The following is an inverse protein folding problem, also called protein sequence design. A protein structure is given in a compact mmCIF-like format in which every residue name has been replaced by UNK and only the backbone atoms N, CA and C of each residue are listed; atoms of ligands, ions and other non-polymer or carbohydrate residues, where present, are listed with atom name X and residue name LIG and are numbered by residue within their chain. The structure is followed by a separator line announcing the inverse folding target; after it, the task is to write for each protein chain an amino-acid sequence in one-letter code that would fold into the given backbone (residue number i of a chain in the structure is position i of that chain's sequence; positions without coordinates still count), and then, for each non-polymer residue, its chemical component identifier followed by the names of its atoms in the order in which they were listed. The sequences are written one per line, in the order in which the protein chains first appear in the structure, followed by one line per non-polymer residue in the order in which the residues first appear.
data_IF_900843076986
#
_entry.id   IF_900843076986
#
_cell.length_a   1.000
_cell.length_b   1.000
_cell.length_c   1.000
_cell.angle_alpha   90.00
_cell.angle_beta   90.00
_cell.angle_gamma   90.00
#
_symmetry.space_group_name_H-M   'P 1'
#
loop_
_entity.id
_entity.type
_entity.pdbx_description
1 polymer ?
#
# COMPACT_ATOMS: atom_id res chain seq x y z
N UNK A 1 -17.39 -1.30 12.84
CA UNK A 1 -16.25 -2.13 13.90
C UNK A 1 -14.63 -0.80 14.30
N UNK A 2 -14.49 -0.22 13.49
CA UNK A 2 -13.48 0.98 13.72
C UNK A 2 -13.94 2.05 14.54
N UNK A 3 -15.23 2.59 14.35
CA UNK A 3 -15.59 3.71 15.47
C UNK A 3 -16.19 3.14 16.76
N UNK A 4 -16.54 1.67 16.92
CA UNK A 4 -16.54 0.49 18.27
C UNK A 4 -15.22 0.53 18.81
N UNK A 5 -14.26 0.15 18.96
CA UNK A 5 -12.66 0.64 18.68
C UNK A 5 -12.57 1.80 19.54
N UNK A 6 -12.53 2.88 18.83
CA UNK A 6 -12.26 4.03 19.08
C UNK A 6 -12.81 4.39 20.67
N UNK A 7 -14.39 4.00 20.51
CA UNK A 7 -15.03 4.49 21.67
C UNK A 7 -14.49 3.37 22.77
N UNK A 8 -14.15 2.21 22.70
CA UNK A 8 -13.65 1.24 23.24
C UNK A 8 -12.42 2.31 24.50
N UNK A 9 -11.39 2.58 23.16
CA UNK A 9 -10.27 2.82 23.39
C UNK A 9 -10.30 4.50 24.32
N UNK A 10 -11.29 5.19 23.85
CA UNK A 10 -11.57 6.32 24.91
C UNK A 10 -12.38 5.84 26.27
N UNK A 11 -13.05 5.22 26.58
CA UNK A 11 -13.64 4.30 27.66
C UNK A 11 -12.34 4.07 28.86
N UNK A 12 -11.58 3.07 28.02
CA UNK A 12 -10.56 2.58 28.61
C UNK A 12 -9.21 3.33 29.20
N UNK A 13 -9.35 4.58 28.93
CA UNK A 13 -8.49 5.39 28.97
C UNK A 13 -8.65 7.34 29.18
N UNK A 14 -9.67 7.23 29.84
CA UNK A 14 -10.83 8.47 30.45
C UNK A 14 -10.79 9.51 29.26
N UNK A 15 -10.71 8.93 28.71
CA UNK A 15 -10.47 10.33 26.76
C UNK A 15 -9.29 10.76 26.17
N UNK A 16 -8.23 10.39 27.21
CA UNK A 16 -6.96 10.66 26.95
C UNK A 16 -6.18 10.13 25.63
N UNK A 17 -7.11 8.91 24.82
CA UNK A 17 -6.38 8.35 23.84
C UNK A 17 -7.23 8.59 22.80
N UNK A 18 -7.30 9.12 21.43
CA UNK A 18 -8.09 9.56 20.51
C UNK A 18 -7.64 8.50 19.26
N UNK A 19 -7.99 7.36 18.59
CA UNK A 19 -7.92 6.45 17.29
C UNK A 19 -8.30 7.57 16.13
N UNK A 20 -7.23 7.80 15.69
CA UNK A 20 -7.54 8.56 14.24
C UNK A 20 -7.02 7.69 12.72
N UNK A 21 -8.54 7.39 11.99
CA UNK A 21 -8.06 6.94 10.72
C UNK A 21 -7.90 7.57 9.28
N UNK A 22 -6.73 8.17 9.38
CA UNK A 22 -6.76 9.21 8.35
C UNK A 22 -6.72 8.63 6.83
N UNK A 23 -6.82 7.51 6.71
CA UNK A 23 -6.87 6.43 5.59
C UNK A 23 -7.79 5.50 5.08
N UNK A 24 -9.08 5.59 5.99
CA UNK A 24 -10.07 4.89 5.69
C UNK A 24 -10.68 4.64 4.54
N UNK A 25 -10.91 5.93 4.34
CA UNK A 25 -11.73 6.12 2.98
C UNK A 25 -10.87 6.08 1.67
N UNK A 26 -9.75 5.83 1.73
CA UNK A 26 -8.40 5.87 0.43
C UNK A 26 -8.11 4.79 0.46
N UNK A 27 -8.40 4.64 -1.65
CA UNK A 27 -7.76 3.88 -1.75
C UNK A 27 -6.18 3.62 -2.04
N UNK A 28 -5.76 2.45 -2.20
CA UNK A 28 -4.27 2.56 -2.53
C UNK A 28 -3.24 3.22 -3.31
N UNK A 29 -4.28 3.42 -4.83
CA UNK A 29 -4.09 4.14 -5.32
C UNK A 29 -3.62 5.46 -5.04
N UNK A 30 -5.11 6.03 -4.50
CA UNK A 30 -4.89 7.62 -3.98
C UNK A 30 -3.66 7.51 -2.93
N UNK A 31 -3.56 6.59 -2.02
CA UNK A 31 -2.19 6.43 -0.97
C UNK A 31 -0.96 7.39 -1.67
N UNK A 32 -0.43 5.77 -2.65
CA UNK A 32 0.39 6.26 -3.57
C UNK A 32 0.27 7.46 -4.01
N UNK A 33 -0.59 7.95 -4.82
CA UNK A 33 -0.62 9.43 -5.32
C UNK A 33 -0.47 10.59 -4.49
N UNK A 34 -0.80 10.24 -3.17
CA UNK A 34 -0.34 11.24 -1.91
C UNK A 34 0.76 11.38 -1.31
N UNK A 35 1.47 10.31 -1.22
CA UNK A 35 2.64 9.76 -0.45
C UNK A 35 3.79 10.85 -1.65
N UNK A 36 3.53 10.50 -2.74
CA UNK A 36 3.73 11.93 -3.80
C UNK A 36 4.10 12.99 -3.54
N UNK A 37 2.76 13.16 -3.53
CA UNK A 37 2.71 14.65 -3.40
C UNK A 37 3.18 15.59 -2.19
N UNK A 38 3.01 14.56 -0.91
CA UNK A 38 3.46 14.99 0.11
C UNK A 38 4.93 15.08 0.42
N UNK A 39 5.50 14.32 -0.80
CA UNK A 39 7.35 13.80 -0.58
C UNK A 39 8.04 12.84 0.22
N UNK A 40 6.45 12.37 0.28
CA UNK A 40 7.13 10.59 1.19
C UNK A 40 8.13 9.81 0.96
N UNK A 41 9.49 9.71 1.27
CA UNK A 41 10.16 8.61 0.76
C UNK A 41 9.78 7.45 0.46
N UNK A 42 8.73 7.36 -0.84
CA UNK A 42 8.08 5.69 -0.82
C UNK A 42 9.52 4.79 -1.25
N UNK A 43 10.95 5.29 -1.86
CA UNK A 43 11.66 4.25 -2.49
C UNK A 43 12.13 3.58 -0.95
N UNK A 44 12.47 3.98 0.31
CA UNK A 44 12.60 3.43 1.70
C UNK A 44 11.36 2.61 2.16
N UNK A 45 9.91 2.32 1.94
CA UNK A 45 9.06 1.47 2.29
C UNK A 45 9.25 0.39 1.82
N UNK A 46 8.26 -0.57 2.38
CA UNK A 46 8.07 -1.99 2.29
C UNK A 46 7.15 -2.37 1.98
N UNK A 47 6.67 -3.20 1.57
CA UNK A 47 5.21 -4.31 1.47
C UNK A 47 5.45 -5.54 1.55
N UNK A 48 6.55 -6.25 1.00
CA UNK A 48 6.41 -8.00 0.15
C UNK A 48 6.28 -8.54 1.60
N UNK A 49 5.84 -9.67 1.52
CA UNK A 49 5.57 -10.95 2.73
C UNK A 49 6.98 -11.60 2.75
N UNK A 50 7.59 -11.61 1.74
CA UNK A 50 8.67 -12.57 1.90
C UNK A 50 9.89 -11.97 2.31
N UNK A 51 10.30 -10.83 3.02
CA UNK A 51 11.41 -10.58 3.57
C UNK A 51 12.83 -10.36 3.11
N UNK A 52 12.81 -10.53 1.86
CA UNK A 52 14.14 -10.92 1.28
C UNK A 52 14.97 -9.75 1.26
N UNK A 53 16.19 -9.15 0.45
CA UNK A 53 16.74 -7.93 0.23
C UNK A 53 15.84 -7.47 -0.53
N UNK A 54 15.34 -7.60 -1.92
CA UNK A 54 14.53 -7.10 -2.42
C UNK A 54 13.38 -8.10 -2.66
N UNK A 55 12.07 -6.90 -2.71
CA UNK A 55 10.36 -7.52 -2.95
C UNK A 55 10.41 -8.66 -4.13
N UNK A 56 9.68 -10.02 -3.84
CA UNK A 56 9.50 -10.88 -4.74
C UNK A 56 8.76 -10.36 -5.98
N UNK A 57 8.41 -9.70 -5.75
CA UNK A 57 7.59 -9.25 -6.87
C UNK A 57 5.77 -9.94 -6.96
N UNK A 58 5.48 -10.97 -6.78
CA UNK A 58 4.76 -11.97 -6.78
C UNK A 58 3.74 -12.20 -5.42
N UNK A 59 3.89 -12.00 -4.65
CA UNK A 59 3.05 -11.96 -3.06
C UNK A 59 1.68 -11.39 -3.18
N UNK A 60 0.80 -10.83 -2.74
CA UNK A 60 -0.15 -10.65 -3.09
C UNK A 60 -0.33 -9.09 -2.47
N UNK A 61 0.31 -8.57 -1.75
CA UNK A 61 1.02 -7.60 -1.43
C UNK A 61 1.79 -6.23 -2.53
N UNK A 62 2.84 -7.39 -2.92
CA UNK A 62 3.78 -7.23 -4.10
C UNK A 62 3.07 -6.70 -5.37
N UNK A 63 1.76 -7.41 -5.51
CA UNK A 63 1.06 -7.02 -7.00
C UNK A 63 0.06 -5.72 -6.39
N UNK A 64 -0.94 -5.70 -5.43
CA UNK A 64 -1.04 -4.19 -5.10
C UNK A 64 -0.28 -3.04 -5.13
N UNK A 65 0.47 -3.47 -4.53
CA UNK A 65 1.85 -2.66 -4.46
C UNK A 65 1.70 -2.09 -6.31
N UNK A 66 2.25 -2.36 -6.47
CA UNK A 66 2.51 -2.58 -7.92
C UNK A 66 1.44 -1.32 -9.22
N UNK A 67 0.06 -2.43 -8.58
CA UNK A 67 -1.26 -1.60 -8.90
C UNK A 67 -1.31 -0.32 -8.48
N UNK A 68 -0.99 -0.36 -7.45
CA UNK A 68 -0.75 1.65 -7.04
C UNK A 68 0.10 2.01 -7.58
N UNK A 69 0.55 1.90 -7.83
CA UNK A 69 1.97 2.92 -8.14
C UNK A 69 1.73 2.88 -9.96
N UNK A 70 1.51 1.87 -10.56
CA UNK A 70 0.78 1.73 -12.01
C UNK A 70 -0.76 2.90 -12.10
N UNK A 71 -1.36 2.53 -11.09
CA UNK A 71 -2.37 3.44 -11.15
C UNK A 71 -2.39 5.17 -10.68
N UNK A 72 -1.47 5.25 -9.56
CA UNK A 72 -0.98 6.34 -9.62
C UNK A 72 -0.45 7.42 -10.93
N UNK A 73 0.26 6.37 -12.11
CA UNK A 73 0.45 7.62 -12.76
C UNK A 73 1.96 7.34 -13.20
N UNK A 74 2.97 6.52 -11.97
CA UNK A 74 4.28 6.23 -12.15
C UNK A 74 4.95 5.41 -11.66
N UNK A 75 6.22 4.79 -11.79
CA UNK A 75 7.08 3.81 -11.28
C UNK A 75 7.50 4.19 -9.86
N UNK A 76 7.13 2.42 -9.18
CA UNK A 76 7.29 2.43 -8.08
C UNK A 76 8.67 2.75 -7.40
N UNK A 77 9.05 3.79 -6.93
CA UNK A 77 10.67 4.36 -6.74
C UNK A 77 11.50 3.36 -5.64
N UNK A 78 10.92 2.27 -5.11
CA UNK A 78 12.09 1.42 -4.46
C UNK A 78 12.37 0.34 -5.30
N UNK A 79 11.78 0.15 -6.24
CA UNK A 79 12.30 -0.50 -7.87
C UNK A 79 13.56 -0.16 -9.01
N UNK A 80 14.19 -0.50 -9.29
CA UNK A 80 15.15 -0.44 -10.49
C UNK A 80 14.44 -0.80 -11.64
N UNK A 81 14.43 -0.21 -12.86
CA UNK A 81 13.94 0.21 -14.31
C UNK A 81 13.38 -1.51 -14.50
N UNK A 82 14.01 -2.66 -14.36
CA UNK A 82 14.31 -4.03 -14.46
C UNK A 82 13.12 -4.76 -14.05
N UNK A 83 13.51 -4.34 -12.42
CA UNK A 83 12.39 -4.92 -11.54
C UNK A 83 10.97 -4.32 -11.72
N UNK A 84 11.18 -2.78 -11.88
CA UNK A 84 9.74 -2.67 -12.54
C UNK A 84 9.15 -2.81 -13.67
N UNK A 85 9.44 -3.78 -14.46
CA UNK A 85 9.42 -4.35 -15.89
C UNK A 85 8.58 -6.04 -15.44
N UNK A 86 9.42 -5.88 -14.38
CA UNK A 86 8.98 -7.54 -14.10
C UNK A 86 7.56 -7.29 -13.17
N UNK A 87 7.79 -6.44 -12.41
CA UNK A 87 6.71 -6.56 -11.73
C UNK A 87 5.39 -6.22 -12.54
N UNK A 88 5.51 -5.23 -13.32
CA UNK A 88 4.71 -5.29 -14.28
C UNK A 88 3.77 -6.50 -15.09
N UNK A 89 4.77 -7.13 -15.06
CA UNK A 89 4.61 -8.57 -15.81
C UNK A 89 3.80 -9.53 -15.38
N UNK A 90 4.62 -9.67 -14.06
CA UNK A 90 4.11 -10.34 -13.08
C UNK A 90 2.55 -9.98 -12.57
N UNK A 91 2.47 -8.74 -12.39
CA UNK A 91 0.77 -8.12 -12.60
C UNK A 91 -0.27 -8.57 -13.36
N UNK A 92 0.60 -8.33 -14.63
CA UNK A 92 -0.59 -9.27 -15.85
C UNK A 92 -0.74 -10.60 -15.80
N UNK A 93 -0.10 -11.39 -15.24
CA UNK A 93 -0.08 -12.48 -15.06
C UNK A 93 -0.80 -13.12 -14.11
N UNK A 94 -0.61 -12.75 -12.79
CA UNK A 94 -1.42 -12.52 -11.78
C UNK A 94 -2.85 -11.92 -11.35
N UNK A 95 -3.03 -10.56 -12.30
CA UNK A 95 -4.21 -10.33 -11.94
C UNK A 95 -5.51 -11.23 -12.74
N UNK A 96 -6.12 -11.61 -11.83
CA UNK A 96 -7.52 -12.80 -11.76
C UNK A 96 -7.97 -11.17 -13.35
N UNK A 97 -8.21 -12.60 -14.02
CA UNK A 97 -9.18 -11.70 -15.25
C UNK A 97 -10.99 -11.13 -14.95
N UNK A 98 -11.39 -11.77 -13.80
CA UNK A 98 -12.58 -11.03 -13.05
C UNK A 98 -12.33 -11.46 -11.32
N UNK A 99 -11.67 -10.53 -11.05
CA UNK A 99 -12.13 -9.89 -9.21
C UNK A 99 -13.44 -8.94 -9.65
N UNK A 100 -14.31 -9.83 -8.51
CA UNK A 100 -15.94 -9.34 -8.59
C UNK A 100 -15.68 -8.16 -8.50
#
# INVERSE_FOLDING_TARGET
FIKSIGETIGLGTDGEVELIEPFADKTKKELAKLGKEIGTPLELTWSCYKGQERPCLTCGTCLERTESFKLAGYPDPALSTLEWEQALQHLKKYTPQERR
#
